data_IF_571230526431
#
_entry.id   IF_571230526431
#
_cell.length_a   1.000
_cell.length_b   1.000
_cell.length_c   1.000
_cell.angle_alpha   90.00
_cell.angle_beta   90.00
_cell.angle_gamma   90.00
#
_symmetry.space_group_name_H-M   'P 1'
#
loop_
_entity.id
_entity.type
_entity.pdbx_description
1 polymer ?
#
# COMPACT_ATOMS: atom_id res chain seq x y z
N UNK A 1 6.29 22.05 -5.56
CA UNK A 1 7.33 20.63 -5.47
C UNK A 1 7.34 19.83 -4.43
N UNK A 2 6.90 18.59 -4.71
CA UNK A 2 7.52 17.30 -3.73
C UNK A 2 8.46 17.43 -3.62
N UNK A 3 9.13 17.51 -2.10
CA UNK A 3 10.07 16.79 -2.01
C UNK A 3 9.78 15.09 -1.37
N UNK A 4 10.48 14.37 -2.20
CA UNK A 4 10.60 13.01 -2.17
C UNK A 4 11.44 12.43 -0.78
N UNK A 5 12.38 13.17 -0.59
CA UNK A 5 13.23 13.03 0.83
C UNK A 5 12.32 13.07 2.16
N UNK A 6 10.96 13.63 1.78
CA UNK A 6 10.52 14.13 3.17
C UNK A 6 9.27 13.17 3.25
N UNK A 7 8.58 12.43 2.23
CA UNK A 7 7.71 11.42 2.36
C UNK A 7 8.62 9.77 2.61
N UNK A 8 7.64 9.23 3.38
CA UNK A 8 7.99 7.92 4.14
C UNK A 8 6.88 6.81 3.55
N UNK A 9 7.23 6.00 2.81
CA UNK A 9 6.27 5.28 2.62
C UNK A 9 6.42 3.53 3.23
N UNK A 10 5.19 3.24 3.61
CA UNK A 10 5.43 1.52 4.23
C UNK A 10 5.28 1.14 2.84
N UNK A 11 6.45 -0.13 2.85
CA UNK A 11 5.92 -1.48 2.09
C UNK A 11 5.08 -2.73 2.80
N UNK A 12 3.90 -3.02 2.31
CA UNK A 12 3.87 -4.31 3.21
C UNK A 12 3.30 -5.26 2.04
N UNK A 13 4.50 -6.70 2.24
CA UNK A 13 4.08 -7.67 1.19
C UNK A 13 4.73 -9.09 1.91
N UNK A 14 4.34 -9.92 2.17
CA UNK A 14 4.93 -11.44 2.75
C UNK A 14 5.97 -12.02 1.92
N UNK A 15 6.45 -11.60 0.58
CA UNK A 15 7.28 -12.23 -0.21
C UNK A 15 8.80 -11.32 0.08
N UNK A 16 9.64 -12.06 0.23
CA UNK A 16 10.59 -10.77 0.36
C UNK A 16 11.38 -10.07 -0.86
N UNK A 17 11.40 -10.82 -2.16
CA UNK A 17 11.82 -10.69 -3.29
C UNK A 17 10.91 -9.53 -3.83
N UNK A 18 9.51 -9.20 -3.41
CA UNK A 18 8.57 -8.21 -3.79
C UNK A 18 9.38 -6.76 -3.03
N UNK A 19 9.41 -7.12 -1.21
CA UNK A 19 9.95 -6.31 -0.40
C UNK A 19 11.01 -5.62 -0.79
N UNK A 20 12.07 -6.20 -1.45
CA UNK A 20 13.79 -5.90 -1.61
C UNK A 20 12.77 -5.15 -3.51
N UNK A 21 12.63 -5.61 -4.16
CA UNK A 21 12.03 -4.91 -5.63
C UNK A 21 11.46 -3.52 -4.93
N UNK A 22 10.24 -3.55 -4.74
CA UNK A 22 9.47 -2.74 -4.50
C UNK A 22 10.26 -1.02 -4.03
N UNK A 23 11.07 -1.89 -2.35
CA UNK A 23 11.49 -0.84 -1.60
C UNK A 23 12.99 0.14 -2.45
N UNK A 24 13.74 -0.98 -3.30
CA UNK A 24 14.61 -0.01 -3.63
C UNK A 24 14.02 0.70 -4.97
N UNK A 25 12.94 0.30 -5.78
CA UNK A 25 12.27 1.39 -6.73
C UNK A 25 12.24 3.17 -5.90
N UNK A 26 11.13 2.76 -4.74
CA UNK A 26 11.02 3.68 -3.96
C UNK A 26 12.57 4.54 -3.40
N UNK A 27 13.00 3.69 -2.82
CA UNK A 27 14.64 4.48 -2.38
C UNK A 27 15.38 5.20 -3.64
N UNK A 28 15.55 4.78 -4.58
CA UNK A 28 16.09 5.25 -5.96
C UNK A 28 14.77 6.82 -6.43
N UNK A 29 14.15 6.82 -5.70
CA UNK A 29 13.27 8.11 -6.32
C UNK A 29 13.13 8.73 -5.35
N UNK A 30 14.08 9.05 -3.87
CA UNK A 30 14.34 9.56 -2.85
C UNK A 30 13.41 9.40 -2.05
N UNK A 31 12.32 8.39 -1.64
CA UNK A 31 11.43 8.72 -0.34
C UNK A 31 12.05 7.67 0.83
N UNK A 32 11.99 7.75 1.70
CA UNK A 32 12.03 7.53 2.33
C UNK A 32 11.40 5.80 3.03
N UNK A 33 11.30 4.93 3.49
CA UNK A 33 10.74 3.84 3.35
C UNK A 33 10.94 2.62 4.43
N UNK A 34 10.18 2.08 5.26
CA UNK A 34 9.80 1.04 6.46
C UNK A 34 9.09 -0.19 5.45
N UNK A 35 9.68 -1.32 5.95
CA UNK A 35 8.76 -2.63 5.18
C UNK A 35 8.47 -3.37 6.31
N UNK A 36 7.37 -4.41 5.67
CA UNK A 36 6.76 -5.40 6.63
C UNK A 36 6.39 -6.11 5.89
N UNK A 37 6.58 -7.44 7.03
CA UNK A 37 6.30 -9.07 6.04
C UNK A 37 4.80 -9.08 6.57
N UNK A 38 4.13 -8.48 7.54
CA UNK A 38 2.93 -9.19 8.23
C UNK A 38 1.98 -7.88 8.17
N UNK A 39 0.80 -7.88 8.67
CA UNK A 39 0.27 -7.26 9.30
C UNK A 39 0.62 -6.48 10.61
N UNK A 40 1.08 -7.45 11.22
CA UNK A 40 1.30 -7.09 13.01
C UNK A 40 2.67 -6.49 12.91
N UNK A 41 3.63 -6.70 12.09
CA UNK A 41 4.51 -5.67 11.96
C UNK A 41 4.44 -4.49 11.08
N UNK A 42 3.36 -4.31 10.16
CA UNK A 42 2.90 -2.88 9.62
C UNK A 42 2.26 -2.19 10.69
N UNK A 43 1.33 -2.25 11.55
CA UNK A 43 1.04 -1.92 12.73
C UNK A 43 1.84 -1.21 13.59
N UNK A 44 2.75 -2.10 13.93
CA UNK A 44 3.89 -1.44 14.99
C UNK A 44 4.51 -0.59 14.07
N UNK A 45 5.18 -0.48 12.97
CA UNK A 45 5.31 0.86 12.09
C UNK A 45 4.90 1.57 12.40
N UNK A 46 3.61 1.45 12.02
CA UNK A 46 2.77 2.75 12.44
C UNK A 46 2.53 3.41 13.55
N UNK A 47 2.59 2.89 14.69
CA UNK A 47 2.97 3.37 15.86
C UNK A 47 4.69 4.16 16.18
N UNK A 48 5.66 3.57 14.90
CA UNK A 48 6.82 4.06 15.54
C UNK A 48 7.18 5.31 14.80
N UNK A 49 7.02 5.41 13.10
CA UNK A 49 6.83 6.33 12.35
C UNK A 49 5.70 6.81 11.83
N UNK A 50 5.45 7.98 11.46
CA UNK A 50 4.76 8.54 10.76
C UNK A 50 4.92 8.39 8.82
N UNK A 51 3.90 8.17 8.01
CA UNK A 51 3.67 7.30 6.71
C UNK A 51 3.16 8.29 5.66
N UNK A 52 3.25 8.76 4.47
CA UNK A 52 2.50 9.33 3.52
C UNK A 52 1.74 8.64 2.99
N UNK A 53 2.17 7.19 2.60
CA UNK A 53 1.51 5.95 1.58
C UNK A 53 1.70 5.05 2.48
N UNK A 54 0.97 3.85 2.14
CA UNK A 54 1.13 2.57 2.73
C UNK A 54 0.54 1.84 1.35
N UNK A 55 1.98 1.39 0.86
CA UNK A 55 2.13 -0.02 -0.56
C UNK A 55 1.85 -1.11 0.02
N UNK A 56 0.37 -1.72 0.32
CA UNK A 56 -0.32 -3.11 0.35
C UNK A 56 -0.22 -4.16 -0.36
N UNK A 57 0.49 -5.34 -0.39
CA UNK A 57 -0.05 -6.37 -0.98
C UNK A 57 -1.70 -6.74 -0.55
N UNK A 58 -2.91 -7.35 -1.51
CA UNK A 58 -3.72 -7.59 -0.81
C UNK A 58 -3.87 -9.09 -0.26
N UNK A 59 -2.97 -10.05 -0.57
CA UNK A 59 -2.68 -11.46 -0.42
C UNK A 59 -1.56 -11.66 0.28
N UNK A 60 -1.42 -11.08 1.84
CA UNK A 60 -0.34 -11.09 2.55
C UNK A 60 0.18 -12.69 3.13
N UNK A 61 -0.62 -13.68 2.86
CA UNK A 61 -0.30 -15.11 2.43
C UNK A 61 -0.61 -15.76 1.17
N UNK A 62 0.68 -15.61 0.58
CA UNK A 62 0.41 -16.08 -1.39
C UNK A 62 0.09 -17.63 -0.97
N UNK A 63 0.24 -18.30 -0.31
CA UNK A 63 0.12 -19.77 -0.18
C UNK A 63 -1.27 -20.19 -0.01
N UNK A 64 -2.52 -19.33 0.40
CA UNK A 64 -3.49 -18.96 0.90
C UNK A 64 -4.40 -18.65 -0.08
N UNK A 65 -5.12 -19.00 -1.05
CA UNK A 65 -5.82 -18.75 -2.37
C UNK A 65 -7.11 -17.94 -1.26
N UNK A 66 -7.24 -17.08 -2.07
CA UNK A 66 -8.20 -16.17 -1.42
C UNK A 66 -7.88 -15.64 0.09
N UNK A 67 -6.50 -15.27 0.39
CA UNK A 67 -6.42 -14.69 1.54
C UNK A 67 -6.87 -13.02 0.78
N UNK A 68 -7.15 -12.43 2.03
CA UNK A 68 -7.31 -10.98 1.81
C UNK A 68 -6.88 -10.10 2.88
N UNK A 69 -6.17 -10.43 3.72
CA UNK A 69 -5.34 -9.59 5.04
C UNK A 69 -5.22 -8.45 4.53
N UNK A 70 -4.66 -8.10 3.52
CA UNK A 70 -4.02 -6.75 3.03
C UNK A 70 -5.30 -5.64 2.64
N UNK A 71 -6.71 -6.31 2.37
CA UNK A 71 -8.07 -5.49 2.62
C UNK A 71 -7.92 -5.13 3.98
N UNK A 72 -8.09 -6.08 4.95
CA UNK A 72 -8.19 -5.76 6.10
C UNK A 72 -7.50 -5.09 6.41
N UNK A 73 -6.05 -4.77 6.49
CA UNK A 73 -4.95 -4.30 6.86
C UNK A 73 -5.48 -2.58 6.74
N UNK A 74 -5.66 -2.48 5.05
CA UNK A 74 -6.26 -1.27 5.10
C UNK A 74 -7.55 -0.51 5.44
N UNK A 75 -8.35 -1.12 5.41
CA UNK A 75 -9.30 -0.94 6.19
C UNK A 75 -9.15 -0.14 7.85
N UNK A 76 -8.09 -1.05 8.51
CA UNK A 76 -7.67 -0.96 9.90
C UNK A 76 -6.62 0.46 9.88
N UNK A 77 -6.07 0.68 8.78
CA UNK A 77 -5.12 1.69 8.68
C UNK A 77 -6.29 2.81 8.57
N UNK A 78 -6.91 2.79 7.33
CA UNK A 78 -7.99 3.78 7.51
C UNK A 78 -8.60 4.38 8.33
N UNK A 79 -8.83 3.52 9.47
CA UNK A 79 -9.33 4.16 11.36
C UNK A 79 -8.44 4.72 11.90
N UNK A 80 -7.38 4.06 11.92
CA UNK A 80 -6.22 4.00 12.93
C UNK A 80 -5.27 5.79 12.54
N UNK A 81 -4.63 5.62 10.96
CA UNK A 81 -4.36 6.77 10.39
C UNK A 81 -5.22 7.17 9.14
N UNK A 82 -6.11 7.89 9.33
CA UNK A 82 -6.76 8.45 7.92
C UNK A 82 -5.95 9.10 7.15
N UNK A 83 -5.25 9.64 7.55
CA UNK A 83 -3.74 10.88 6.76
C UNK A 83 -3.21 9.86 5.80
N UNK A 84 -2.69 8.80 5.94
CA UNK A 84 -2.24 7.64 5.47
C UNK A 84 -2.68 8.04 3.62
N UNK A 85 -2.44 7.67 2.52
CA UNK A 85 -2.66 7.08 1.26
C UNK A 85 -2.65 5.69 1.45
N UNK A 86 -3.27 4.90 0.73
CA UNK A 86 -3.07 3.72 0.66
C UNK A 86 -3.39 3.62 -1.05
N UNK A 87 -2.45 2.70 -2.16
CA UNK A 87 -2.36 1.99 -2.99
C UNK A 87 -2.13 0.33 -2.51
N UNK A 88 -3.05 -0.29 -3.36
CA UNK A 88 -2.81 -1.33 -3.10
C UNK A 88 -2.24 -2.24 -4.26
N UNK A 89 -1.89 -2.90 -4.05
CA UNK A 89 -0.95 -4.28 -5.15
C UNK A 89 -1.52 -5.28 -4.76
N UNK A 90 -1.63 -6.35 -6.01
CA UNK A 90 -1.88 -8.01 -6.04
C UNK A 90 -1.28 -8.60 -7.18
N UNK A 91 -0.90 -9.71 -7.20
CA UNK A 91 -0.84 -10.55 -8.09
C UNK A 91 -2.13 -11.66 -8.67
N UNK A 92 -3.04 -11.13 -8.19
CA UNK A 92 -4.40 -12.16 -8.23
C UNK A 92 -5.36 -11.10 -8.30
N UNK A 93 -5.71 -9.98 -9.20
CA UNK A 93 -6.83 -9.12 -9.34
C UNK A 93 -8.31 -9.22 -9.72
N UNK A 94 -9.18 -9.80 -8.84
CA UNK A 94 -10.34 -9.66 -10.03
C UNK A 94 -10.95 -8.39 -9.69
N UNK A 95 -12.20 -7.94 -11.05
CA UNK A 95 -12.96 -7.11 -10.87
C UNK A 95 -13.85 -6.67 -9.88
N UNK A 96 -13.78 -7.69 -9.17
CA UNK A 96 -15.03 -7.44 -7.64
C UNK A 96 -13.96 -7.03 -6.53
N UNK A 97 -12.48 -7.69 -6.49
CA UNK A 97 -11.65 -7.16 -5.43
C UNK A 97 -11.53 -5.34 -5.98
N UNK A 98 -11.14 -5.42 -7.61
CA UNK A 98 -10.97 -3.35 -7.49
C UNK A 98 -11.96 -2.85 -7.29
N UNK A 99 -13.31 -3.29 -7.25
CA UNK A 99 -14.62 -2.38 -6.88
C UNK A 99 -14.40 -2.29 -5.70
N UNK A 100 -14.53 -2.94 -4.74
CA UNK A 100 -14.35 -3.10 -3.03
C UNK A 100 -13.62 -2.28 -2.76
N UNK A 101 -12.22 -2.05 -3.53
CA UNK A 101 -11.41 -0.85 -3.03
C UNK A 101 -11.70 0.17 -3.27
N UNK A 102 -12.40 0.42 -4.50
CA UNK A 102 -12.49 1.79 -4.74
C UNK A 102 -13.68 2.33 -4.51
N UNK A 103 -14.71 1.52 -3.82
CA UNK A 103 -16.31 2.14 -3.90
C UNK A 103 -15.85 2.48 -2.30
N UNK A 104 -16.62 3.84 -1.95
CA UNK A 104 -16.89 4.09 -0.75
C UNK A 104 -17.85 2.99 0.28
N UNK A 105 -17.44 2.79 1.33
CA UNK A 105 -18.28 2.59 2.46
C UNK A 105 -19.78 3.26 2.89
N UNK A 106 -20.33 2.89 3.89
CA UNK A 106 -21.59 3.47 4.25
C UNK A 106 -20.94 4.99 4.92
N UNK A 107 -19.97 5.09 5.12
CA UNK A 107 -19.48 6.53 5.73
C UNK A 107 -19.22 7.04 4.71
N UNK A 108 -18.90 6.70 3.47
CA UNK A 108 -18.37 7.25 2.41
C UNK A 108 -16.64 7.36 2.42
N UNK A 109 -16.34 6.37 2.91
CA UNK A 109 -14.54 5.79 2.85
C UNK A 109 -13.92 5.07 1.86
N UNK A 110 -13.49 5.43 0.54
CA UNK A 110 -12.82 4.43 -0.06
C UNK A 110 -11.51 4.10 0.59
N UNK A 111 -11.46 2.52 0.58
CA UNK A 111 -10.56 1.79 1.32
C UNK A 111 -9.37 2.07 0.54
N UNK A 112 -9.05 2.26 -0.36
CA UNK A 112 -7.43 2.45 -1.29
C UNK A 112 -8.05 3.66 -2.24
N UNK A 113 -6.50 4.66 -2.31
CA UNK A 113 -6.78 5.59 -3.40
C UNK A 113 -6.22 4.95 -4.91
N UNK A 114 -5.79 3.59 -5.23
CA UNK A 114 -5.44 3.80 -6.08
C UNK A 114 -5.46 1.55 -5.90
N UNK A 115 -5.38 0.77 -7.03
CA UNK A 115 -4.95 -0.58 -6.80
C UNK A 115 -4.55 -0.95 -7.86
N UNK A 116 -3.17 -1.64 -8.12
CA UNK A 116 -2.44 -1.66 -9.07
C UNK A 116 -1.95 -3.33 -9.21
N UNK A 117 -1.97 -3.92 -10.29
CA UNK A 117 -1.57 -5.44 -10.64
C UNK A 117 0.13 -5.50 -9.90
N UNK A 118 0.75 -6.67 -10.24
CA UNK A 118 1.93 -6.57 -9.60
C UNK A 118 2.73 -6.64 -11.04
N UNK A 119 1.91 -7.41 -11.67
CA UNK A 119 2.86 -6.78 -13.47
C UNK A 119 2.68 -6.26 -13.74
N UNK A 120 2.08 -4.48 -12.86
CA UNK A 120 2.45 -3.01 -13.87
C UNK A 120 3.21 -2.27 -13.06
N UNK A 121 4.23 -2.70 -12.23
CA UNK A 121 5.86 -2.35 -11.47
C UNK A 121 5.87 -0.82 -11.91
N UNK A 122 5.94 -0.88 -13.34
CA UNK A 122 6.74 -0.12 -14.11
C UNK A 122 5.42 1.25 -13.73
N UNK A 123 4.62 0.71 -13.87
CA UNK A 123 3.84 2.69 -13.69
C UNK A 123 3.57 3.24 -11.95
N UNK A 124 4.25 1.76 -11.44
CA UNK A 124 4.01 1.87 -10.08
C UNK A 124 4.13 3.58 -9.27
N UNK A 125 5.47 3.79 -9.84
CA UNK A 125 6.26 4.67 -9.19
C UNK A 125 5.41 6.66 -9.80
N UNK A 126 5.10 6.59 -10.88
CA UNK A 126 4.11 7.15 -11.64
C UNK A 126 2.76 7.52 -10.06
N UNK A 127 2.13 6.31 -10.34
CA UNK A 127 0.50 6.14 -9.29
C UNK A 127 1.02 6.72 -8.38
N UNK A 128 2.23 6.44 -7.69
CA UNK A 128 2.41 6.64 -5.84
C UNK A 128 2.51 8.36 -6.01
N UNK A 129 3.57 9.07 -7.25
CA UNK A 129 3.73 10.53 -7.37
C UNK A 129 2.04 11.10 -6.93
N UNK A 130 0.97 10.68 -8.12
CA UNK A 130 -0.05 11.18 -8.50
C UNK A 130 -0.55 10.96 -7.16
N UNK A 131 -1.04 9.72 -6.55
CA UNK A 131 -2.03 9.77 -5.16
C UNK A 131 -1.03 10.33 -4.23
N UNK A 132 -0.04 10.99 -4.08
CA UNK A 132 0.66 11.73 -2.97
C UNK A 132 0.40 13.07 -3.41
N UNK A 133 0.23 13.52 -4.83
CA UNK A 133 -0.20 15.00 -5.22
C UNK A 133 -1.61 15.07 -4.93
N UNK A 134 -2.44 14.24 -4.48
CA UNK A 134 -4.14 14.56 -4.30
C UNK A 134 -4.38 15.05 -2.97
N UNK A 135 -3.16 15.83 -2.42
CA UNK A 135 -3.12 16.06 -0.99
C UNK A 135 -3.73 17.48 -0.79
#
# INVERSE_FOLDING_TARGET
MADNKQRRILVVDDIEDWRTTLSGLLLDEGYKVEVADSPASALALLDTYTFDLALLDVRLIESEDGNTEGLTLASKIREIRPGVKIVLITGYDTPEMVRQAREPDANGLILAEDFIPKYKTASLLQIIEEVLAQE
#
